data_IF_367090067516
#
_entry.id   IF_367090067516
#
_cell.length_a   1.000
_cell.length_b   1.000
_cell.length_c   1.000
_cell.angle_alpha   90.00
_cell.angle_beta   90.00
_cell.angle_gamma   90.00
#
_symmetry.space_group_name_H-M   'P 1'
#
loop_
_entity.id
_entity.type
_entity.pdbx_description
1 polymer ?
#
# COMPACT_ATOMS: atom_id res chain seq x y z
N UNK A 1 -1.97 16.48 31.71
CA UNK A 1 -2.70 17.33 30.93
C UNK A 1 -3.23 16.24 30.11
N UNK A 2 -5.02 15.92 30.06
CA UNK A 2 -5.50 15.49 29.23
C UNK A 2 -5.06 15.44 27.37
N UNK A 3 -4.36 14.92 26.89
CA UNK A 3 -4.16 15.17 25.62
C UNK A 3 -5.28 14.55 24.39
N UNK A 4 -6.55 15.29 24.64
CA UNK A 4 -7.16 14.66 24.17
C UNK A 4 -7.42 14.74 22.44
N UNK A 5 -7.64 14.24 21.67
CA UNK A 5 -7.54 13.68 20.28
C UNK A 5 -8.68 14.06 19.21
N UNK A 6 -8.71 14.32 18.36
CA UNK A 6 -9.64 14.36 17.40
C UNK A 6 -9.72 13.19 16.59
N UNK A 7 -10.44 12.60 16.44
CA UNK A 7 -10.69 11.34 15.39
C UNK A 7 -11.14 12.02 13.88
N UNK A 8 -10.62 11.63 12.98
CA UNK A 8 -10.85 11.96 11.71
C UNK A 8 -11.61 11.02 10.67
N UNK A 9 -12.85 10.81 10.31
CA UNK A 9 -13.13 9.15 9.33
C UNK A 9 -13.21 10.16 8.03
N UNK A 10 -12.61 9.64 7.37
CA UNK A 10 -12.61 9.76 5.80
C UNK A 10 -13.35 9.01 4.77
N UNK A 11 -13.39 7.37 5.65
CA UNK A 11 -14.16 6.47 4.77
C UNK A 11 -15.03 5.43 6.04
N UNK A 12 -15.90 5.16 6.41
CA UNK A 12 -16.71 4.57 7.41
C UNK A 12 -18.14 5.02 7.23
N UNK A 13 -18.63 4.51 8.55
CA UNK A 13 -20.17 4.14 7.98
C UNK A 13 -20.81 6.28 7.90
N UNK A 14 -20.52 6.58 8.79
CA UNK A 14 -20.44 8.43 8.98
C UNK A 14 -18.93 9.04 8.65
N UNK A 15 -18.85 9.75 7.82
CA UNK A 15 -17.47 10.71 8.11
C UNK A 15 -17.77 12.03 8.46
N UNK A 16 -16.23 12.40 9.34
CA UNK A 16 -16.60 13.85 9.80
C UNK A 16 -14.99 13.65 11.08
N UNK A 17 -15.11 14.58 12.10
CA UNK A 17 -14.27 14.85 13.46
C UNK A 17 -15.10 14.01 14.24
N UNK A 18 -14.78 13.29 15.14
CA UNK A 18 -15.06 12.45 16.38
C UNK A 18 -13.73 13.11 17.37
N UNK A 19 -14.49 13.36 18.57
CA UNK A 19 -13.73 13.96 19.86
C UNK A 19 -13.70 13.05 20.21
N UNK A 20 -13.90 11.66 20.51
CA UNK A 20 -13.36 10.24 21.19
C UNK A 20 -13.61 9.02 20.50
N UNK A 21 -12.37 8.46 20.94
CA UNK A 21 -12.52 7.10 19.95
C UNK A 21 -13.61 6.15 19.91
N UNK A 22 -14.52 5.99 21.26
CA UNK A 22 -15.61 5.19 21.17
C UNK A 22 -16.73 5.76 20.12
N UNK A 23 -16.81 7.13 19.69
CA UNK A 23 -17.72 7.79 18.66
C UNK A 23 -17.11 7.25 17.39
N UNK A 24 -15.65 7.09 16.96
CA UNK A 24 -15.30 7.00 16.09
C UNK A 24 -15.24 5.46 15.89
N UNK A 25 -15.18 4.43 16.67
CA UNK A 25 -14.63 3.46 16.63
C UNK A 25 -16.46 2.50 15.82
N UNK A 26 -17.49 2.94 16.35
CA UNK A 26 -18.76 2.89 15.83
C UNK A 26 -18.55 3.58 14.60
N UNK A 27 -18.14 4.54 13.81
CA UNK A 27 -18.00 4.29 12.29
C UNK A 27 -17.11 3.86 11.30
N UNK A 28 -16.10 2.76 12.11
CA UNK A 28 -15.00 2.59 11.26
C UNK A 28 -15.07 0.39 11.25
N UNK A 29 -15.68 0.25 12.93
CA UNK A 29 -15.81 -1.14 12.82
C UNK A 29 -16.48 -1.70 12.00
N UNK A 30 -16.49 -2.83 11.18
CA UNK A 30 -16.84 -3.78 10.19
C UNK A 30 -16.47 -3.20 9.06
N UNK A 31 -16.28 -1.76 9.07
CA UNK A 31 -16.92 -1.31 7.68
C UNK A 31 -14.65 -1.56 6.98
N UNK A 32 -15.66 -2.57 5.58
CA UNK A 32 -14.16 -2.74 4.98
C UNK A 32 -13.23 -1.24 4.16
N UNK A 33 -12.00 -1.34 4.06
CA UNK A 33 -11.26 -0.34 4.25
C UNK A 33 -11.72 0.97 4.58
N UNK A 34 -12.19 1.13 6.45
CA UNK A 34 -12.24 2.16 6.99
C UNK A 34 -11.39 3.19 7.08
N UNK A 35 -11.46 4.40 6.65
CA UNK A 35 -10.09 5.39 6.27
C UNK A 35 -10.23 6.36 7.78
N UNK A 36 -9.71 5.94 8.89
CA UNK A 36 -9.73 7.09 9.90
C UNK A 36 -8.21 7.32 10.48
N UNK A 37 -8.17 8.33 11.35
CA UNK A 37 -6.58 9.07 12.34
C UNK A 37 -6.98 9.69 13.27
N UNK A 38 -6.16 9.48 14.13
CA UNK A 38 -6.22 10.98 15.05
C UNK A 38 -5.47 11.64 15.44
N UNK A 39 -5.39 12.98 15.73
CA UNK A 39 -4.96 14.26 15.47
C UNK A 39 -5.07 14.97 17.04
N UNK A 40 -4.07 15.27 17.41
CA UNK A 40 -3.72 16.20 18.26
C UNK A 40 -4.81 18.01 18.10
N UNK A 41 -4.51 18.41 16.80
CA UNK A 41 -5.61 19.31 16.74
C UNK A 41 -6.88 18.93 15.91
N UNK A 42 -7.78 20.30 15.99
CA UNK A 42 -8.85 19.65 15.01
C UNK A 42 -8.22 20.53 13.73
N UNK A 43 -8.02 21.32 13.59
CA UNK A 43 -7.32 21.48 12.76
C UNK A 43 -6.69 20.60 11.43
N UNK A 44 -5.61 19.67 12.41
CA UNK A 44 -4.94 18.24 11.35
C UNK A 44 -6.00 17.52 11.09
N UNK A 45 -7.46 17.12 11.91
CA UNK A 45 -8.18 16.78 11.62
C UNK A 45 -8.47 16.90 10.42
N UNK A 46 -9.07 18.20 10.46
CA UNK A 46 -9.76 19.37 9.36
C UNK A 46 -8.99 19.05 8.31
N UNK A 47 -7.78 19.33 8.02
CA UNK A 47 -6.64 19.49 6.87
C UNK A 47 -7.06 17.80 6.55
N UNK A 48 -7.13 16.87 7.10
CA UNK A 48 -6.96 15.56 6.53
C UNK A 48 -8.44 14.84 5.62
N UNK A 49 -9.39 15.59 6.46
CA UNK A 49 -10.68 15.69 5.42
C UNK A 49 -10.71 16.72 4.28
N UNK A 50 -9.75 17.36 3.85
CA UNK A 50 -9.96 18.37 3.26
C UNK A 50 -9.70 17.52 2.08
N UNK A 51 -8.25 16.92 1.62
CA UNK A 51 -7.15 16.46 0.99
C UNK A 51 -8.24 15.48 0.51
N UNK A 52 -8.40 15.23 -1.01
CA UNK A 52 -9.39 14.74 -1.79
C UNK A 52 -8.74 12.97 -1.60
N UNK A 53 -9.74 11.88 -1.77
CA UNK A 53 -9.46 10.42 -1.57
C UNK A 53 -8.35 10.92 -3.38
N UNK A 54 -7.30 10.40 -3.27
CA UNK A 54 -7.01 10.68 -4.22
C UNK A 54 -7.47 9.00 -5.30
N UNK A 55 -8.56 9.29 -6.17
CA UNK A 55 -9.10 8.02 -6.64
C UNK A 55 -8.83 8.61 -7.92
N UNK A 56 -7.34 7.78 -8.59
CA UNK A 56 -7.39 7.62 -9.90
C UNK A 56 -8.48 6.69 -10.75
N UNK A 57 -9.51 7.31 -11.13
CA UNK A 57 -10.63 6.53 -12.02
C UNK A 57 -9.79 6.28 -13.38
N UNK A 58 -8.74 5.20 -13.58
CA UNK A 58 -8.27 5.05 -15.14
C UNK A 58 -9.45 4.10 -15.42
N UNK A 59 -9.59 4.52 -17.20
CA UNK A 59 -10.88 3.49 -17.64
C UNK A 59 -9.75 1.88 -17.57
N UNK A 60 -10.64 0.87 -17.50
CA UNK A 60 -10.71 -0.59 -16.80
C UNK A 60 -9.75 -1.13 -18.17
N UNK A 61 -10.26 -0.51 -19.37
CA UNK A 61 -9.93 -0.86 -20.36
C UNK A 61 -7.96 -0.91 -20.92
N UNK A 62 -7.24 -0.14 -20.10
CA UNK A 62 -6.07 0.67 -20.93
C UNK A 62 -4.81 0.61 -19.20
N UNK A 63 -5.37 0.06 -18.17
CA UNK A 63 -4.90 -0.69 -17.21
C UNK A 63 -4.19 -1.77 -17.03
N UNK A 64 -2.48 -1.76 -16.67
CA UNK A 64 -1.62 -2.65 -16.39
C UNK A 64 -2.30 -3.18 -15.02
N UNK A 65 -2.02 -4.75 -14.75
CA UNK A 65 -2.36 -5.24 -13.07
C UNK A 65 -0.85 -5.58 -12.43
N UNK A 66 -0.56 -4.99 -12.11
CA UNK A 66 0.72 -5.43 -10.92
C UNK A 66 0.62 -6.04 -9.77
N UNK A 67 1.04 -7.64 -9.70
CA UNK A 67 0.29 -7.99 -8.51
C UNK A 67 1.68 -8.42 -7.56
N UNK A 68 2.17 -7.94 -6.85
CA UNK A 68 2.90 -7.88 -5.68
C UNK A 68 2.87 -8.73 -4.47
N UNK A 69 3.73 -8.97 -4.33
CA UNK A 69 4.25 -9.76 -2.85
C UNK A 69 5.43 -10.04 -2.30
N UNK A 70 5.76 -10.25 -1.22
CA UNK A 70 7.58 -10.20 -0.31
C UNK A 70 7.05 -11.74 0.78
N UNK A 71 8.39 -12.26 0.63
CA UNK A 71 8.81 -13.50 1.32
C UNK A 71 9.67 -13.02 2.28
N UNK A 72 9.98 -12.99 3.73
CA UNK A 72 10.91 -13.02 4.46
C UNK A 72 11.68 -14.48 5.43
N UNK A 73 12.65 -14.33 5.10
CA UNK A 73 13.29 -15.64 6.10
C UNK A 73 14.78 -15.46 6.11
N UNK A 74 15.45 -15.54 7.62
CA UNK A 74 16.60 -15.28 7.67
C UNK A 74 17.73 -14.14 7.41
N UNK A 75 16.83 -12.80 7.89
CA UNK A 75 17.10 -11.78 7.85
C UNK A 75 17.56 -11.37 6.08
N UNK A 76 16.88 -12.12 5.59
CA UNK A 76 16.70 -11.80 3.71
C UNK A 76 15.65 -11.95 3.92
N UNK A 77 14.77 -11.01 2.66
CA UNK A 77 13.58 -11.13 2.05
C UNK A 77 13.93 -11.07 0.67
N UNK A 78 13.12 -11.92 -0.32
CA UNK A 78 12.54 -11.77 -1.31
C UNK A 78 10.98 -11.06 -2.03
N UNK A 79 11.32 -10.48 -2.96
CA UNK A 79 10.18 -10.02 -3.25
C UNK A 79 9.68 -10.77 -4.94
N UNK A 80 8.45 -10.32 -5.32
CA UNK A 80 7.99 -10.66 -6.39
C UNK A 80 6.97 -10.25 -6.98
N UNK A 81 7.47 -9.52 -8.44
CA UNK A 81 6.19 -8.80 -9.34
C UNK A 81 5.73 -9.45 -10.36
N UNK A 82 4.68 -9.59 -10.41
CA UNK A 82 3.73 -10.38 -11.54
C UNK A 82 2.93 -9.36 -12.82
N UNK A 83 3.15 -9.24 -13.29
CA UNK A 83 2.13 -8.49 -14.73
C UNK A 83 1.34 -8.99 -15.38
N UNK A 84 -0.08 -8.04 -15.02
CA UNK A 84 -0.74 -8.78 -16.33
C UNK A 84 -1.51 -7.49 -16.64
N UNK A 85 -1.87 -7.97 -18.09
CA UNK A 85 -3.12 -7.06 -19.17
C UNK A 85 -4.11 -7.59 -19.59
N UNK A 86 -5.19 -7.06 -19.48
CA UNK A 86 -6.27 -7.98 -20.11
C UNK A 86 -6.33 -9.31 -19.98
N UNK A 87 -6.20 -9.46 -18.69
CA UNK A 87 -6.27 -11.31 -18.08
C UNK A 87 -5.30 -12.23 -18.25
N UNK A 88 -4.29 -11.42 -19.75
CA UNK A 88 -3.26 -12.02 -19.87
C UNK A 88 -2.02 -12.16 -18.80
N UNK A 89 -0.97 -12.76 -18.71
CA UNK A 89 0.25 -12.64 -17.90
C UNK A 89 1.48 -12.13 -19.35
N UNK A 90 1.83 -10.72 -18.88
CA UNK A 90 2.45 -10.21 -19.55
C UNK A 90 4.00 -10.36 -18.79
N UNK A 91 4.47 -10.44 -17.87
CA UNK A 91 6.12 -10.55 -17.56
C UNK A 91 5.91 -10.86 -16.08
N UNK A 92 7.02 -11.49 -15.16
CA UNK A 92 7.19 -11.93 -14.09
C UNK A 92 8.77 -11.05 -13.63
N UNK A 93 8.62 -10.56 -12.40
CA UNK A 93 9.94 -10.62 -12.12
C UNK A 93 10.17 -11.01 -10.21
N UNK A 94 11.35 -11.22 -9.84
CA UNK A 94 11.82 -11.38 -8.63
C UNK A 94 13.47 -10.98 -8.70
N UNK A 95 13.78 -10.92 -7.10
CA UNK A 95 15.08 -10.81 -6.59
C UNK A 95 14.93 -10.86 -5.08
N UNK A 96 16.19 -10.22 -4.74
CA UNK A 96 16.08 -10.82 -3.09
C UNK A 96 17.10 -9.25 -2.70
N UNK A 97 16.84 -8.94 -1.17
CA UNK A 97 17.74 -8.03 -0.40
C UNK A 97 17.92 -8.40 0.53
N UNK A 98 19.05 -7.74 1.60
CA UNK A 98 18.88 -7.92 3.19
C UNK A 98 18.20 -6.95 3.71
N UNK A 99 17.57 -7.58 5.06
CA UNK A 99 16.72 -6.37 5.95
C UNK A 99 17.75 -5.69 6.68
N UNK A 100 18.04 -4.34 6.40
CA UNK A 100 18.94 -3.50 7.21
C UNK A 100 18.27 -3.04 8.46
N UNK A 101 16.90 -3.21 8.52
CA UNK A 101 16.22 -2.76 9.60
C UNK A 101 15.60 -3.66 10.77
N UNK A 102 16.46 -3.42 12.20
CA UNK A 102 16.73 -4.50 13.37
C UNK A 102 15.19 -4.57 14.07
N UNK A 103 13.89 -4.01 13.56
CA UNK A 103 12.75 -3.55 14.07
C UNK A 103 11.65 -3.84 13.20
N UNK A 104 10.49 -4.85 13.11
CA UNK A 104 9.58 -4.69 13.00
C UNK A 104 9.25 -4.76 11.29
N UNK A 105 9.69 -4.49 9.82
CA UNK A 105 9.75 -4.51 9.18
C UNK A 105 9.96 -5.67 7.85
N UNK A 106 10.15 -6.67 8.33
CA UNK A 106 10.44 -7.68 7.96
C UNK A 106 9.94 -8.19 6.91
N UNK A 107 8.84 -8.47 7.62
CA UNK A 107 7.78 -9.07 6.72
C UNK A 107 7.17 -8.09 5.66
N UNK A 108 7.06 -6.67 5.75
CA UNK A 108 6.81 -6.42 4.53
C UNK A 108 8.05 -5.48 3.62
N UNK A 109 9.14 -5.69 3.74
CA UNK A 109 10.21 -5.17 3.45
C UNK A 109 10.34 -5.44 1.76
N UNK A 110 10.05 -7.04 1.66
CA UNK A 110 9.72 -7.17 -0.09
C UNK A 110 8.64 -7.31 -0.62
N UNK A 111 7.21 -6.69 0.14
CA UNK A 111 5.85 -5.93 -0.46
C UNK A 111 6.10 -4.43 -0.96
N UNK A 112 7.47 -3.77 0.03
CA UNK A 112 7.49 -2.47 -0.13
C UNK A 112 8.68 -2.63 -1.31
N UNK A 113 9.69 -2.99 -1.39
CA UNK A 113 10.42 -3.36 -2.75
C UNK A 113 9.64 -3.47 -3.67
N UNK A 114 8.49 -4.76 -3.62
CA UNK A 114 7.87 -5.21 -4.97
C UNK A 114 7.35 -4.14 -5.71
N UNK A 115 6.44 -3.31 -4.82
CA UNK A 115 5.58 -1.61 -5.37
C UNK A 115 6.93 -0.23 -5.38
N UNK A 116 7.75 -0.43 -5.36
CA UNK A 116 8.57 0.47 -5.79
C UNK A 116 9.21 0.06 -6.81
N UNK A 117 9.60 -1.44 -7.39
CA UNK A 117 10.10 -2.38 -8.60
C UNK A 117 8.72 -1.93 -9.74
N UNK A 118 7.13 -2.05 -9.18
CA UNK A 118 6.28 -1.44 -10.01
C UNK A 118 6.19 -0.31 -10.16
N UNK A 119 6.68 0.53 -9.60
CA UNK A 119 6.13 1.98 -9.58
C UNK A 119 7.63 2.52 -11.15
N UNK A 120 8.58 2.05 -11.03
CA UNK A 120 9.79 2.13 -11.25
C UNK A 120 9.05 1.26 -13.09
N UNK A 121 8.85 -0.20 -12.76
CA UNK A 121 8.32 -0.23 -14.01
C UNK A 121 7.27 0.40 -14.77
N UNK A 122 6.36 1.39 -14.44
CA UNK A 122 5.48 2.38 -14.94
C UNK A 122 5.81 3.39 -15.51
N UNK A 123 7.12 3.95 -14.72
CA UNK A 123 7.83 5.11 -15.55
C UNK A 123 8.34 4.34 -16.95
N UNK A 124 9.47 3.65 -16.61
CA UNK A 124 10.21 3.09 -17.79
C UNK A 124 9.28 3.23 -19.15
N UNK A 125 8.11 2.31 -18.84
CA UNK A 125 7.47 1.97 -19.88
C UNK A 125 6.28 2.87 -20.36
N UNK A 126 6.41 4.14 -19.43
CA UNK A 126 5.09 4.97 -19.83
C UNK A 126 4.11 4.77 -19.63
N UNK A 127 3.52 3.90 -18.49
CA UNK A 127 2.79 3.30 -18.65
C UNK A 127 2.01 3.61 -17.08
N UNK A 128 0.04 3.86 -17.18
CA UNK A 128 -0.72 3.50 -16.14
C UNK A 128 -0.56 2.25 -15.33
N UNK A 129 -0.65 2.01 -14.23
CA UNK A 129 -0.52 0.54 -13.22
C UNK A 129 -1.74 0.85 -12.46
N UNK A 130 -2.41 -0.48 -11.86
CA UNK A 130 -2.78 -0.69 -10.81
C UNK A 130 -2.24 -1.85 -9.79
N UNK A 131 -1.46 -1.41 -8.71
CA UNK A 131 -0.48 -2.26 -7.53
C UNK A 131 -1.77 -3.16 -7.04
N UNK A 132 -1.44 -4.09 -6.90
CA UNK A 132 -2.62 -5.32 -6.78
C UNK A 132 -1.54 -5.76 -5.65
N UNK A 133 -2.09 -5.40 -4.18
CA UNK A 133 -1.13 -5.59 -2.77
C UNK A 133 -2.43 -5.79 -1.68
N UNK A 134 -1.53 -7.13 -0.98
CA UNK A 134 -2.63 -7.50 0.44
C UNK A 134 -2.72 -6.92 1.68
N UNK A 135 -1.33 -6.12 2.07
CA UNK A 135 -1.13 -5.48 2.67
C UNK A 135 -1.44 -4.06 2.59
N UNK A 136 -2.46 -3.37 3.40
CA UNK A 136 -2.77 -2.19 3.25
C UNK A 136 -2.21 -0.85 3.16
N UNK A 137 -1.51 -0.99 4.19
CA UNK A 137 -0.42 0.25 4.36
C UNK A 137 0.25 0.65 2.99
N UNK A 138 0.40 -0.53 2.36
CA UNK A 138 1.06 0.31 0.92
C UNK A 138 0.40 1.28 0.43
N UNK A 139 -0.91 1.15 0.77
CA UNK A 139 -1.52 2.23 -0.36
C UNK A 139 -2.04 3.34 0.09
N UNK A 140 -2.49 3.43 2.13
CA UNK A 140 -2.40 3.90 2.94
C UNK A 140 -1.06 5.04 3.08
N UNK A 141 0.30 5.04 2.91
CA UNK A 141 1.27 5.28 3.08
C UNK A 141 1.73 6.25 1.60
N UNK A 142 1.71 5.73 0.63
CA UNK A 142 1.33 6.40 -0.49
C UNK A 142 0.56 7.75 -0.90
N UNK A 143 -0.80 7.11 -0.40
CA UNK A 143 -2.03 8.28 -0.43
C UNK A 143 -1.65 9.04 1.12
N UNK A 144 -0.46 9.22 1.75
CA UNK A 144 -0.11 10.69 2.88
C UNK A 144 -1.14 10.23 3.84
N UNK A 145 -2.11 9.20 3.57
CA UNK A 145 -3.34 8.83 5.20
C UNK A 145 -2.11 8.12 6.52
N UNK A 146 -1.13 7.41 5.97
CA UNK A 146 -0.62 6.87 7.21
C UNK A 146 1.23 7.42 7.15
N UNK A 147 1.41 7.83 8.56
CA UNK A 147 3.31 8.39 8.24
C UNK A 147 3.73 6.86 8.77
N UNK A 148 5.13 7.02 8.16
CA UNK A 148 6.34 5.97 8.48
C UNK A 148 7.59 7.09 9.09
N UNK A 149 7.92 6.50 9.94
CA UNK A 149 10.01 6.78 10.55
C UNK A 149 10.99 5.84 10.14
N UNK A 150 10.57 5.07 9.10
CA UNK A 150 11.59 4.15 8.45
C UNK A 150 12.08 4.48 7.25
N UNK A 151 13.32 4.20 7.13
CA UNK A 151 14.28 4.80 6.31
C UNK A 151 13.55 3.92 4.37
N UNK A 152 13.15 2.80 4.38
CA UNK A 152 12.87 1.88 3.56
C UNK A 152 10.87 2.59 2.72
N UNK A 153 10.51 2.78 4.02
CA UNK A 153 8.73 3.49 3.86
C UNK A 153 8.88 4.76 3.29
N UNK A 154 9.96 5.18 4.00
CA UNK A 154 10.18 7.06 3.31
C UNK A 154 10.75 6.78 1.95
N UNK A 155 11.21 5.95 1.86
CA UNK A 155 11.66 5.92 -0.05
C UNK A 155 10.98 5.71 -0.87
N UNK A 156 9.77 4.49 -0.41
CA UNK A 156 8.26 4.49 -1.07
C UNK A 156 7.77 5.37 -1.02
N UNK A 157 7.25 6.24 0.61
CA UNK A 157 6.36 7.21 -0.02
C UNK A 157 7.09 8.63 -0.62
N UNK A 158 8.55 9.10 -1.18
CA UNK A 158 8.71 9.91 -1.70
C UNK A 158 8.42 9.35 -3.31
N UNK A 159 9.11 8.20 -3.44
CA UNK A 159 8.81 7.40 -5.00
C UNK A 159 7.60 7.39 -5.51
N UNK A 160 6.34 7.35 -4.77
CA UNK A 160 4.83 7.19 -4.55
C UNK A 160 4.78 8.64 -5.13
N UNK A 161 4.90 9.56 -4.08
CA UNK A 161 4.25 11.05 -4.39
C UNK A 161 4.53 11.30 -5.73
N UNK A 162 5.73 11.30 -5.98
CA UNK A 162 6.19 11.52 -7.41
C UNK A 162 5.48 10.97 -8.90
N UNK A 163 5.21 10.01 -8.40
CA UNK A 163 3.87 9.55 -9.61
C UNK A 163 2.62 8.87 -9.34
N UNK A 164 1.93 9.58 -8.14
CA UNK A 164 0.64 9.48 -7.94
C UNK A 164 -0.30 9.42 -9.01
N UNK A 165 0.01 10.25 -10.31
CA UNK A 165 -0.75 10.37 -11.38
C UNK A 165 -0.63 9.06 -12.40
N UNK A 166 -0.21 7.98 -12.25
CA UNK A 166 0.82 6.83 -13.28
C UNK A 166 -0.08 5.70 -12.13
N UNK A 167 -0.03 5.51 -11.11
CA UNK A 167 -0.58 4.65 -10.06
C UNK A 167 -1.61 4.78 -9.09
N UNK A 168 -2.35 3.59 -9.59
CA UNK A 168 -3.21 2.85 -8.80
C UNK A 168 -3.19 1.63 -7.43
N UNK A 169 -3.91 1.66 -6.52
CA UNK A 169 -3.83 0.68 -5.79
C UNK A 169 -5.23 -0.37 -5.74
N UNK A 170 -5.15 -1.99 -5.69
CA UNK A 170 -6.31 -2.38 -5.20
C UNK A 170 -5.87 -3.53 -4.15
N UNK A 171 -6.45 -3.24 -3.08
CA UNK A 171 -6.61 -4.65 -2.03
C UNK A 171 -6.95 -5.94 -2.76
N UNK A 172 -6.42 -7.08 -2.70
CA UNK A 172 -6.40 -7.88 -2.94
C UNK A 172 -6.24 -9.28 -1.59
N UNK A 173 -7.15 -10.16 -1.86
CA UNK A 173 -7.21 -11.02 -0.36
C UNK A 173 -5.89 -12.29 -0.94
N UNK A 174 -5.80 -12.93 -0.37
CA UNK A 174 -4.30 -13.50 -0.16
C UNK A 174 -4.83 -15.33 -0.78
N UNK A 175 -4.33 -16.00 -1.16
CA UNK A 175 -4.24 -17.69 -1.07
C UNK A 175 -6.15 -17.70 -1.88
N UNK A 176 -5.75 -17.28 -3.50
CA UNK A 176 -6.88 -17.68 -4.64
C UNK A 176 -6.51 -18.15 -5.81
N UNK A 177 -5.30 -18.94 -5.55
CA UNK A 177 -5.13 -19.61 -6.34
C UNK A 177 -4.60 -18.79 -8.21
N UNK A 178 -4.42 -17.52 -7.48
CA UNK A 178 -4.61 -16.19 -8.86
C UNK A 178 -3.21 -15.58 -9.12
N UNK A 179 -2.72 -14.42 -9.53
CA UNK A 179 -1.74 -13.76 -9.67
C UNK A 179 -0.86 -13.23 -8.62
N UNK A 180 -1.62 -13.10 -7.32
CA UNK A 180 -1.02 -13.22 -6.22
C UNK A 180 -0.19 -14.01 -5.46
N UNK A 181 -0.74 -15.34 -5.13
CA UNK A 181 0.17 -16.58 -5.12
C UNK A 181 1.10 -16.88 -5.81
N UNK A 182 0.81 -16.31 -6.83
CA UNK A 182 2.51 -16.89 -8.58
C UNK A 182 3.53 -15.16 -7.66
N UNK A 183 3.02 -14.32 -7.38
CA UNK A 183 3.83 -13.00 -6.57
C UNK A 183 4.59 -13.45 -5.51
N UNK A 184 3.74 -14.68 -4.41
CA UNK A 184 4.49 -15.03 -3.27
C UNK A 184 5.28 -16.06 -3.74
N UNK A 185 5.27 -16.94 -4.33
CA UNK A 185 6.08 -17.91 -5.07
C UNK A 185 7.61 -17.60 -5.55
N UNK A 186 7.17 -16.33 -6.47
CA UNK A 186 8.39 -15.92 -7.21
C UNK A 186 9.65 -15.13 -6.14
N UNK A 187 9.08 -14.77 -5.04
CA UNK A 187 9.50 -14.19 -3.60
C UNK A 187 10.09 -15.04 -2.82
N UNK A 188 9.57 -16.28 -2.52
CA UNK A 188 9.96 -17.62 -1.90
C UNK A 188 10.82 -18.54 -2.94
N UNK A 189 11.10 -18.19 -4.58
CA UNK A 189 11.99 -18.56 -5.11
C UNK A 189 13.61 -17.65 -5.34
N UNK A 190 13.19 -16.61 -4.87
CA UNK A 190 14.52 -15.66 -4.94
C UNK A 190 15.20 -15.57 -3.94
N UNK A 191 15.02 -16.12 -2.70
CA UNK A 191 15.91 -16.96 -1.18
C UNK A 191 16.42 -17.98 -1.76
N UNK A 192 16.19 -18.55 -2.43
CA UNK A 192 16.47 -20.17 -2.57
C UNK A 192 17.24 -20.56 -3.73
N UNK A 193 17.87 -19.03 -4.39
CA UNK A 193 19.08 -19.06 -5.69
C UNK A 193 19.94 -19.01 -4.66
#
# INVERSE_FOLDING_TARGET
MNNKKFYAVKRGLSTGIFNTWEECEKQVIGVEGALFKSFWTKKEAEDYLKHALFTNTFSQDDTYYLYIDGYYENNRYGWGLVIYKDNKLVDTFNGESISEDNTGLYEMAGQIQAAMKAIKWAVANNKKITICHTYIGLSEWALGNWNANKRLVNKYIFLSEQHLDMINFKKVNKYNNGPIDLATKLAEQALRL
#
